data_IF_824606329806
#
_entry.id   IF_824606329806
#
_cell.length_a   1.000
_cell.length_b   1.000
_cell.length_c   1.000
_cell.angle_alpha   90.00
_cell.angle_beta   90.00
_cell.angle_gamma   90.00
#
_symmetry.space_group_name_H-M   'P 1'
#
loop_
_entity.id
_entity.type
_entity.pdbx_description
1 polymer ?
#
# COMPACT_ATOMS: atom_id res chain seq x y z
N UNK A 1 8.70 -8.48 -1.79
CA UNK A 1 9.99 -8.35 -2.11
C UNK A 1 11.49 -8.50 -1.30
N UNK A 2 11.52 -8.49 -0.04
CA UNK A 2 12.70 -9.08 1.00
C UNK A 2 12.57 -10.25 0.95
N UNK A 3 11.70 -10.99 1.14
CA UNK A 3 11.52 -12.89 1.73
C UNK A 3 11.67 -12.77 0.66
N UNK A 4 11.42 -12.89 -0.70
CA UNK A 4 12.04 -13.63 -1.97
C UNK A 4 13.41 -13.33 -2.27
N UNK A 5 14.18 -12.01 -1.68
CA UNK A 5 15.12 -11.40 -1.92
C UNK A 5 16.30 -12.17 -1.11
N UNK A 6 16.07 -12.22 0.21
CA UNK A 6 16.40 -13.44 1.45
C UNK A 6 16.33 -14.83 1.06
N UNK A 7 15.10 -15.39 0.58
CA UNK A 7 15.25 -17.16 0.15
C UNK A 7 16.66 -16.95 -1.21
N UNK A 8 16.44 -16.39 -1.96
CA UNK A 8 17.15 -16.30 -3.68
C UNK A 8 18.72 -16.08 -3.39
N UNK A 9 19.09 -15.15 -2.11
CA UNK A 9 20.48 -14.89 -1.57
C UNK A 9 21.05 -15.92 -1.01
N UNK A 10 19.84 -16.89 0.35
CA UNK A 10 20.53 -17.95 0.86
C UNK A 10 20.58 -19.58 0.20
N UNK A 11 19.96 -18.78 -1.18
CA UNK A 11 20.05 -20.23 -1.91
C UNK A 11 21.64 -20.20 -3.08
N UNK A 12 22.13 -18.95 -3.72
CA UNK A 12 22.90 -18.64 -4.38
C UNK A 12 24.28 -18.68 -3.39
N UNK A 13 23.90 -18.18 -2.12
CA UNK A 13 25.22 -17.97 -1.28
C UNK A 13 25.62 -18.94 0.07
N UNK A 14 24.87 -20.40 -0.27
CA UNK A 14 24.95 -21.48 0.49
C UNK A 14 25.94 -21.95 0.93
N UNK A 15 26.84 -21.96 0.76
CA UNK A 15 28.96 -22.34 1.53
C UNK A 15 29.31 -21.33 2.26
N UNK A 16 28.54 -20.12 1.76
CA UNK A 16 29.33 -18.85 2.48
C UNK A 16 28.59 -19.06 4.16
N UNK A 17 27.57 -19.21 4.42
CA UNK A 17 26.80 -19.52 5.48
C UNK A 17 27.05 -20.89 5.91
N UNK A 18 27.50 -21.43 7.48
CA UNK A 18 28.10 -22.43 7.71
C UNK A 18 27.09 -22.91 8.39
N UNK A 19 26.36 -22.07 9.11
CA UNK A 19 25.20 -22.90 10.16
C UNK A 19 23.60 -23.08 9.25
N UNK A 20 23.47 -24.20 9.02
CA UNK A 20 22.73 -24.66 8.21
C UNK A 20 21.65 -24.91 8.83
N UNK A 21 21.44 -24.73 10.41
CA UNK A 21 20.10 -24.55 11.27
C UNK A 21 19.62 -23.05 10.69
N UNK A 22 20.51 -22.21 11.26
CA UNK A 22 19.92 -20.73 11.38
C UNK A 22 19.68 -20.76 9.71
N UNK A 23 20.63 -21.00 8.93
CA UNK A 23 19.68 -20.57 7.07
C UNK A 23 18.08 -21.11 7.27
N UNK A 24 18.06 -22.33 7.73
CA UNK A 24 16.73 -23.50 7.55
C UNK A 24 15.57 -22.68 8.01
N UNK A 25 15.90 -21.85 9.68
CA UNK A 25 15.11 -21.02 10.45
C UNK A 25 14.64 -19.88 9.20
N UNK A 26 15.66 -19.16 9.05
CA UNK A 26 15.50 -18.03 8.32
C UNK A 26 14.28 -17.52 6.95
N UNK A 27 15.15 -19.43 6.25
CA UNK A 27 14.28 -19.34 4.85
C UNK A 27 13.05 -20.06 5.39
N UNK A 28 12.54 -20.65 6.69
CA UNK A 28 11.33 -21.07 6.87
C UNK A 28 10.22 -20.04 7.20
N UNK A 29 10.92 -18.81 8.57
CA UNK A 29 10.44 -17.77 8.82
C UNK A 29 9.64 -16.85 7.71
N UNK A 30 10.97 -16.71 6.86
CA UNK A 30 10.74 -15.14 5.82
C UNK A 30 9.66 -16.03 4.84
N UNK A 31 9.63 -17.40 4.77
CA UNK A 31 8.40 -18.01 3.37
C UNK A 31 7.11 -17.72 4.54
N UNK A 32 7.15 -17.87 5.52
CA UNK A 32 6.17 -18.03 6.60
C UNK A 32 5.27 -16.36 6.47
N UNK A 33 6.21 -15.65 6.73
CA UNK A 33 6.13 -13.89 6.51
C UNK A 33 5.52 -13.86 5.58
N UNK A 34 6.00 -14.07 4.28
CA UNK A 34 5.43 -13.89 3.07
C UNK A 34 4.42 -14.37 2.82
N UNK A 35 3.73 -15.61 3.31
CA UNK A 35 2.56 -16.04 3.00
C UNK A 35 1.41 -15.18 3.64
N UNK A 36 1.61 -15.23 5.22
CA UNK A 36 0.55 -14.29 6.24
C UNK A 36 0.33 -13.15 5.49
N UNK A 37 1.50 -12.05 5.16
CA UNK A 37 1.57 -11.12 4.95
C UNK A 37 0.46 -10.69 3.29
N UNK A 38 1.12 -12.06 2.46
CA UNK A 38 0.25 -12.11 1.09
C UNK A 38 -1.17 -11.87 1.44
N UNK A 39 -1.27 -12.86 2.21
CA UNK A 39 -2.93 -12.92 2.69
C UNK A 39 -3.43 -11.71 2.97
N UNK A 40 -2.50 -11.02 3.76
CA UNK A 40 -3.74 -10.01 5.00
C UNK A 40 -3.58 -9.06 3.75
N UNK A 41 -2.64 -8.72 3.06
CA UNK A 41 -2.86 -7.80 1.67
C UNK A 41 -3.72 -8.17 1.14
N UNK A 42 -4.17 -9.14 0.87
CA UNK A 42 -5.01 -9.81 0.11
C UNK A 42 -6.65 -9.52 0.49
N UNK A 43 -6.96 -10.09 1.86
CA UNK A 43 -8.06 -9.94 2.39
C UNK A 43 -8.47 -8.53 3.15
N UNK A 44 -7.59 -7.86 3.38
CA UNK A 44 -7.46 -6.61 4.40
C UNK A 44 -8.30 -6.92 5.49
N UNK A 45 -8.82 -7.90 6.05
CA UNK A 45 -9.08 -8.65 7.39
C UNK A 45 -9.09 -7.71 8.38
N UNK A 46 -7.99 -6.84 8.66
CA UNK A 46 -7.67 -5.55 9.96
C UNK A 46 -8.29 -4.54 9.85
N UNK A 47 -8.76 -4.32 8.58
CA UNK A 47 -9.13 -2.54 8.05
C UNK A 47 -10.40 -2.31 8.08
N UNK A 48 -10.62 -1.68 9.40
CA UNK A 48 -12.41 -0.88 9.20
C UNK A 48 -12.51 0.47 8.24
N UNK A 49 -13.29 0.98 8.76
CA UNK A 49 -14.01 2.30 8.19
C UNK A 49 -12.84 3.34 8.20
N UNK A 50 -12.93 3.77 9.65
CA UNK A 50 -12.11 4.80 9.82
C UNK A 50 -9.92 4.39 9.34
N UNK A 51 -9.49 3.55 9.15
CA UNK A 51 -8.29 3.30 8.83
C UNK A 51 -8.38 3.18 7.06
N UNK A 52 -9.52 2.41 6.76
CA UNK A 52 -9.34 3.09 5.44
C UNK A 52 -9.80 4.46 4.80
N UNK A 53 -10.65 5.50 5.55
CA UNK A 53 -10.84 6.54 4.94
C UNK A 53 -9.44 7.45 5.31
N UNK A 54 -8.55 6.85 6.23
CA UNK A 54 -7.21 7.69 6.58
C UNK A 54 -6.25 7.21 5.83
N UNK A 55 -6.34 6.04 5.26
CA UNK A 55 -5.49 5.76 4.42
C UNK A 55 -6.27 6.25 3.07
N UNK A 56 -6.54 6.08 2.37
CA UNK A 56 -7.12 6.98 1.11
C UNK A 56 -7.01 8.10 1.24
N UNK A 57 -7.65 9.40 1.99
CA UNK A 57 -6.93 10.35 2.27
C UNK A 57 -5.68 11.14 1.37
N UNK A 58 -4.82 10.16 2.21
CA UNK A 58 -3.35 10.71 1.21
C UNK A 58 -2.95 9.83 0.52
N UNK A 59 -3.35 9.06 -0.39
CA UNK A 59 -3.49 8.27 -1.86
C UNK A 59 -4.20 9.14 -2.12
N UNK A 60 -5.43 9.82 -2.67
CA UNK A 60 -6.08 10.65 -3.09
C UNK A 60 -5.09 12.11 -3.61
N UNK A 61 -4.72 12.20 -2.15
CA UNK A 61 -3.95 13.28 -2.57
C UNK A 61 -2.39 13.03 -3.14
N UNK A 62 -1.90 12.15 -3.30
CA UNK A 62 -1.10 12.10 -4.45
C UNK A 62 -1.63 11.99 -6.12
N UNK A 63 -2.57 11.39 -6.11
CA UNK A 63 -3.16 11.68 -7.46
C UNK A 63 -3.69 12.56 -7.57
N UNK A 64 -4.18 14.31 -6.89
CA UNK A 64 -4.24 15.38 -6.93
C UNK A 64 -3.03 16.40 -7.09
N UNK A 65 -1.73 15.84 -6.33
CA UNK A 65 -0.59 16.27 -6.70
C UNK A 65 0.01 15.96 -8.21
N UNK A 66 -0.28 14.53 -8.23
CA UNK A 66 0.53 14.21 -9.85
C UNK A 66 -0.49 14.99 -10.81
N UNK A 67 -1.90 15.06 -10.64
CA UNK A 67 -2.39 15.43 -11.75
C UNK A 67 -2.33 16.95 -12.09
N UNK A 68 -1.92 17.82 -10.77
CA UNK A 68 -2.10 19.37 -11.05
C UNK A 68 -0.33 20.18 -11.26
N UNK A 69 0.41 18.50 -11.55
CA UNK A 69 1.89 18.57 -11.59
C UNK A 69 2.14 18.52 -13.37
N UNK A 70 1.70 17.91 -14.02
CA UNK A 70 1.56 17.30 -15.26
C UNK A 70 1.18 18.44 -16.27
N UNK A 71 2.37 18.96 -17.11
CA UNK A 71 1.86 19.38 -18.26
C UNK A 71 1.25 19.20 -19.63
N UNK A 72 -0.19 18.20 -19.70
CA UNK A 72 -0.69 17.48 -20.43
C UNK A 72 -0.99 18.37 -22.08
N UNK A 73 -0.40 17.75 -22.61
CA UNK A 73 -0.61 18.14 -24.46
C UNK A 73 -1.98 17.59 -25.01
N UNK A 74 -2.45 16.30 -24.51
CA UNK A 74 -3.86 16.15 -25.29
C UNK A 74 -4.75 16.76 -24.74
N UNK A 75 -6.12 17.39 -24.63
CA UNK A 75 -7.10 18.07 -24.29
C UNK A 75 -7.54 17.30 -23.35
N UNK A 76 -7.98 15.60 -23.89
CA UNK A 76 -9.07 14.78 -23.07
C UNK A 76 -8.35 14.12 -22.08
N UNK A 77 -7.09 14.18 -22.01
CA UNK A 77 -6.08 13.67 -21.16
C UNK A 77 -5.95 15.24 -19.99
N UNK A 78 -6.29 16.07 -20.44
CA UNK A 78 -6.15 17.01 -19.43
C UNK A 78 -7.53 17.53 -19.00
N UNK A 79 -8.30 16.76 -19.64
CA UNK A 79 -9.63 17.11 -19.55
C UNK A 79 -9.98 15.87 -17.87
N UNK A 80 -9.60 15.28 -18.26
CA UNK A 80 -9.20 13.65 -17.20
C UNK A 80 -8.95 13.64 -15.92
N UNK A 81 -7.53 14.99 -16.11
CA UNK A 81 -7.12 15.09 -14.70
C UNK A 81 -7.38 16.44 -14.38
N UNK A 82 -8.08 16.94 -14.57
CA UNK A 82 -9.06 18.23 -13.83
C UNK A 82 -10.46 17.30 -12.99
N UNK A 83 -10.81 16.71 -13.56
CA UNK A 83 -12.09 15.89 -13.23
C UNK A 83 -11.69 14.56 -12.51
N UNK A 84 -10.56 14.24 -12.36
CA UNK A 84 -9.73 13.60 -11.13
C UNK A 84 -9.49 14.11 -10.00
N UNK A 85 -9.33 15.65 -10.23
CA UNK A 85 -8.80 16.46 -9.11
C UNK A 85 -10.08 16.55 -8.58
N UNK A 86 -11.17 17.24 -9.54
CA UNK A 86 -12.70 17.87 -8.68
C UNK A 86 -13.37 16.42 -8.13
N UNK A 87 -13.03 15.35 -8.34
CA UNK A 87 -13.83 14.12 -7.75
C UNK A 87 -12.63 13.84 -6.14
N UNK A 88 -12.07 13.53 -6.73
CA UNK A 88 -10.74 13.44 -5.35
C UNK A 88 -10.91 14.18 -4.04
N UNK A 89 -11.04 15.33 -4.54
CA UNK A 89 -11.39 16.51 -3.31
C UNK A 89 -12.29 16.59 -2.72
N UNK A 90 -13.69 16.41 -3.29
CA UNK A 90 -14.74 15.92 -2.89
C UNK A 90 -14.62 14.87 -2.02
N UNK A 91 -14.18 13.66 -2.24
CA UNK A 91 -14.35 12.70 -1.54
C UNK A 91 -13.19 12.56 -0.18
N UNK A 92 -12.29 13.32 -0.96
CA UNK A 92 -11.43 13.57 0.74
C UNK A 92 -12.08 14.71 1.48
N UNK A 93 -13.09 15.42 1.27
CA UNK A 93 -14.09 16.42 2.29
C UNK A 93 -15.31 15.26 3.09
N UNK A 94 -15.61 14.40 1.77
CA UNK A 94 -16.55 13.15 2.54
C UNK A 94 -15.88 12.47 3.73
N UNK A 95 -14.76 11.58 3.54
CA UNK A 95 -14.14 10.65 4.15
C UNK A 95 -13.82 12.04 5.71
N UNK A 96 -13.44 12.69 5.51
CA UNK A 96 -12.97 13.86 6.62
C UNK A 96 -14.26 14.32 7.68
N UNK A 97 -15.39 14.41 6.98
CA UNK A 97 -17.03 14.85 7.60
C UNK A 97 -17.06 12.95 7.94
N UNK A 98 -16.71 11.84 7.72
CA UNK A 98 -17.20 10.51 7.98
C UNK A 98 -16.35 10.63 9.02
N UNK A 99 -15.03 10.28 9.21
CA UNK A 99 -14.08 10.19 10.54
C UNK A 99 -14.49 10.77 11.37
N UNK A 100 -15.20 12.30 11.69
CA UNK A 100 -15.00 12.93 12.57
C UNK A 100 -16.36 12.42 13.35
N UNK A 101 -17.35 11.60 12.31
CA UNK A 101 -18.92 11.09 12.70
C UNK A 101 -18.70 9.92 13.62
N UNK A 102 -17.81 9.21 13.03
CA UNK A 102 -17.27 7.62 13.60
C UNK A 102 -16.54 8.04 15.01
N UNK A 103 -15.93 8.84 15.13
CA UNK A 103 -15.00 8.98 16.03
C UNK A 103 -15.82 9.74 17.61
N UNK A 104 -16.56 10.68 16.68
CA UNK A 104 -17.32 11.44 17.95
C UNK A 104 -18.14 10.31 18.66
N UNK A 105 -18.45 9.37 18.18
CA UNK A 105 -19.74 8.10 18.79
C UNK A 105 -18.99 7.14 19.15
N UNK A 106 -17.55 7.18 19.67
CA UNK A 106 -16.47 5.93 20.60
C UNK A 106 -16.43 6.94 21.90
#
# INVERSE_FOLDING_TARGET
MIAVMTVSMLLFMWKMYPNTKINFAIIVFATFTFFGTFYLLRTQTFIGDVQYMKAMIPHHSSAIMTSSNVDFKDPEVKKLAEDIIAAQEREIKQMNEMIIRLESKK
#
